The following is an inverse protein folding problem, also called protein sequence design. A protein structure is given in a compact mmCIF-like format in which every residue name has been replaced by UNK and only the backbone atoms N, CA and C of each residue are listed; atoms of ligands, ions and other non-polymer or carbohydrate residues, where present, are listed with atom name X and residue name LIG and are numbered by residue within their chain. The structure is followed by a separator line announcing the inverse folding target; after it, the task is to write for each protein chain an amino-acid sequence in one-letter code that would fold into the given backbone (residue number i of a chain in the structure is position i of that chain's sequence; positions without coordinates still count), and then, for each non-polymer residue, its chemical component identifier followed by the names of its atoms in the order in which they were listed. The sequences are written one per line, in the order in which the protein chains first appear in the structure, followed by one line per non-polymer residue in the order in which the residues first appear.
data_IF_676111495174
#
_entry.id   IF_676111495174
#
_cell.length_a   1.000
_cell.length_b   1.000
_cell.length_c   1.000
_cell.angle_alpha   90.00
_cell.angle_beta   90.00
_cell.angle_gamma   90.00
#
_symmetry.space_group_name_H-M   'P 1'
#
loop_
_entity.id
_entity.type
_entity.pdbx_description
1 polymer ?
#
# COMPACT_ATOMS: atom_id res chain seq x y z
N UNK A 1 -28.20 6.17 -55.01
CA UNK A 1 -26.64 6.94 -54.60
C UNK A 1 -26.79 7.37 -53.30
N UNK A 2 -27.99 8.73 -53.31
CA UNK A 2 -27.18 9.65 -52.47
C UNK A 2 -27.70 9.10 -50.65
N UNK A 3 -28.73 8.29 -50.57
CA UNK A 3 -28.71 8.12 -49.41
C UNK A 3 -27.80 7.09 -48.82
N UNK A 4 -27.37 6.30 -49.46
CA UNK A 4 -26.16 5.09 -49.05
C UNK A 4 -24.99 5.66 -48.66
N UNK A 5 -24.36 6.71 -49.09
CA UNK A 5 -23.07 7.54 -48.53
C UNK A 5 -23.26 8.62 -47.44
N UNK A 6 -25.10 9.18 -47.41
CA UNK A 6 -25.54 9.57 -46.41
C UNK A 6 -25.41 8.15 -44.46
N UNK A 7 -25.35 7.27 -44.51
CA UNK A 7 -25.67 6.23 -43.82
C UNK A 7 -23.94 6.00 -43.42
N UNK A 8 -23.44 5.72 -44.87
CA UNK A 8 -22.17 5.86 -44.62
C UNK A 8 -21.26 6.44 -43.60
N UNK A 9 -21.49 7.64 -43.77
CA UNK A 9 -21.31 9.05 -43.52
C UNK A 9 -21.58 9.17 -41.65
N UNK A 10 -22.59 8.98 -41.61
CA UNK A 10 -23.12 8.69 -40.22
C UNK A 10 -22.53 7.61 -39.74
N UNK A 11 -22.42 6.36 -40.28
CA UNK A 11 -21.20 5.54 -39.49
C UNK A 11 -20.47 5.85 -38.79
N UNK A 12 -19.42 6.24 -39.76
CA UNK A 12 -17.79 6.88 -39.69
C UNK A 12 -18.45 7.92 -38.62
N UNK A 13 -19.05 8.71 -38.74
CA UNK A 13 -19.32 9.84 -37.19
C UNK A 13 -19.62 9.30 -35.77
N UNK A 14 -20.06 7.61 -35.88
CA UNK A 14 -20.72 7.67 -34.84
C UNK A 14 -19.69 6.49 -34.35
N UNK A 15 -18.66 5.63 -35.35
CA UNK A 15 -17.56 5.24 -35.04
C UNK A 15 -16.12 6.33 -34.41
N UNK A 16 -16.29 7.17 -34.76
CA UNK A 16 -15.39 8.95 -34.51
C UNK A 16 -15.85 9.28 -33.13
N UNK A 17 -16.72 9.15 -32.65
CA UNK A 17 -17.55 9.49 -31.69
C UNK A 17 -17.03 9.01 -30.59
N UNK A 18 -17.39 6.91 -30.53
CA UNK A 18 -17.52 6.25 -29.84
C UNK A 18 -15.18 6.12 -29.50
N UNK A 19 -15.14 6.24 -30.55
CA UNK A 19 -13.37 5.93 -30.58
C UNK A 19 -12.89 7.23 -29.55
N UNK A 20 -13.24 8.15 -29.31
CA UNK A 20 -12.99 9.53 -28.36
C UNK A 20 -13.55 8.84 -26.82
N UNK A 21 -14.98 8.74 -27.55
CA UNK A 21 -15.54 7.92 -25.82
C UNK A 21 -14.69 6.94 -24.63
N UNK A 22 -14.14 6.61 -25.49
CA UNK A 22 -13.09 5.28 -24.70
C UNK A 22 -12.04 5.54 -24.16
N UNK A 23 -11.01 6.89 -24.55
CA UNK A 23 -10.06 7.16 -24.04
C UNK A 23 -10.38 8.23 -23.05
N UNK A 24 -11.59 7.56 -21.85
CA UNK A 24 -11.17 8.60 -20.66
C UNK A 24 -9.68 8.02 -19.68
N UNK A 25 -9.00 8.46 -19.27
CA UNK A 25 -8.01 8.18 -18.37
C UNK A 25 -8.16 7.90 -16.86
N UNK A 26 -8.08 6.36 -16.69
CA UNK A 26 -7.88 5.90 -15.38
C UNK A 26 -7.08 6.37 -14.64
N UNK A 27 -7.27 7.76 -13.71
CA UNK A 27 -6.79 7.56 -12.47
C UNK A 27 -6.81 6.55 -11.33
N UNK A 28 -5.44 5.98 -11.05
CA UNK A 28 -5.68 5.57 -9.47
C UNK A 28 -6.08 6.63 -8.57
N UNK A 29 -6.83 6.36 -7.78
CA UNK A 29 -7.80 7.12 -6.68
C UNK A 29 -6.58 7.41 -5.77
N UNK A 30 -5.73 6.74 -5.21
CA UNK A 30 -4.80 6.62 -4.53
C UNK A 30 -3.48 6.62 -5.42
N UNK A 31 -3.23 7.39 -4.59
CA UNK A 31 -1.35 8.33 -5.10
C UNK A 31 -0.65 8.46 -4.31
N UNK A 32 0.50 7.83 -4.04
CA UNK A 32 1.71 8.01 -3.01
C UNK A 32 2.86 8.84 -3.45
N UNK A 33 3.67 10.11 -3.34
CA UNK A 33 3.87 10.68 -3.70
C UNK A 33 5.00 10.78 -3.27
N UNK A 34 5.46 10.13 -1.86
CA UNK A 34 6.83 9.99 -1.37
C UNK A 34 6.99 9.05 -0.61
N UNK A 35 7.97 8.12 -0.28
CA UNK A 35 7.92 7.40 0.77
C UNK A 35 9.21 7.77 0.96
N UNK A 36 9.77 8.08 2.01
CA UNK A 36 10.75 8.05 2.56
C UNK A 36 11.38 6.76 3.82
N UNK A 37 11.98 6.07 3.69
CA UNK A 37 12.38 4.98 4.05
C UNK A 37 13.99 5.03 5.27
N UNK A 38 14.08 4.82 6.75
CA UNK A 38 14.91 4.80 7.56
C UNK A 38 15.15 3.56 7.90
N UNK A 39 15.98 2.78 7.82
CA UNK A 39 16.48 1.32 8.17
C UNK A 39 17.83 1.30 9.23
N UNK A 40 17.68 1.54 10.40
CA UNK A 40 18.53 1.08 11.64
C UNK A 40 19.01 -0.12 11.98
N UNK A 41 20.09 -0.49 11.79
CA UNK A 41 20.41 -2.14 12.00
C UNK A 41 21.37 -1.90 13.60
N UNK A 42 20.97 -2.69 14.13
CA UNK A 42 22.02 -3.01 15.54
C UNK A 42 22.60 -4.45 15.60
N UNK A 43 23.34 -4.23 16.95
CA UNK A 43 24.54 -5.16 16.57
C UNK A 43 23.97 -6.57 16.99
N UNK A 44 22.68 -6.76 17.54
CA UNK A 44 21.94 -7.76 17.47
C UNK A 44 20.82 -8.29 16.30
N UNK A 45 21.72 -7.89 15.13
CA UNK A 45 21.51 -8.17 14.24
C UNK A 45 19.59 -8.30 13.91
N UNK A 46 19.15 -7.23 14.41
CA UNK A 46 17.53 -6.59 14.34
C UNK A 46 18.09 -5.53 13.73
N UNK A 47 16.61 -4.92 12.92
CA UNK A 47 16.17 -3.68 12.34
C UNK A 47 15.09 -2.82 12.67
N UNK A 48 15.52 -1.36 12.98
CA UNK A 48 13.90 -0.56 12.99
C UNK A 48 14.07 -0.38 12.03
N UNK A 49 12.77 0.29 11.77
CA UNK A 49 12.43 0.79 10.26
C UNK A 49 11.32 1.82 10.88
N UNK A 50 11.64 3.03 10.06
CA UNK A 50 10.78 4.44 10.38
C UNK A 50 10.07 4.33 8.54
N UNK A 51 9.25 4.32 8.08
CA UNK A 51 8.80 5.07 6.88
C UNK A 51 7.74 5.93 6.95
N UNK A 52 8.27 7.18 6.42
CA UNK A 52 7.47 8.67 6.09
C UNK A 52 6.84 8.30 4.64
N UNK A 53 5.28 8.28 4.83
CA UNK A 53 4.48 8.16 3.13
C UNK A 53 3.59 9.86 3.12
N UNK A 54 3.57 10.10 2.27
CA UNK A 54 2.59 11.69 1.60
C UNK A 54 2.28 11.13 0.56
N UNK A 55 1.23 11.28 0.89
CA UNK A 55 -0.25 11.10 -0.78
C UNK A 55 -1.52 11.24 -0.81
N UNK A 56 -2.06 11.39 -1.40
CA UNK A 56 -3.79 11.45 -2.01
C UNK A 56 -4.04 10.19 -1.95
N UNK A 57 -5.09 9.98 -1.06
CA UNK A 57 -5.79 8.54 -0.46
C UNK A 57 -7.68 8.82 -1.17
N UNK A 58 -7.97 8.84 -2.17
CA UNK A 58 -9.22 8.49 -2.54
C UNK A 58 -9.92 7.51 -2.63
N UNK A 59 -9.68 6.19 -2.13
CA UNK A 59 -10.42 4.91 -2.60
C UNK A 59 -9.77 4.09 -1.18
N UNK A 60 -10.71 3.17 -1.28
CA UNK A 60 -10.31 1.68 -0.30
C UNK A 60 -10.72 1.99 1.03
N UNK A 61 -10.49 0.94 1.92
CA UNK A 61 -9.89 1.30 3.57
C UNK A 61 -8.92 1.38 4.15
N UNK A 62 -7.80 0.76 3.41
CA UNK A 62 -6.52 0.99 3.93
C UNK A 62 -5.16 1.00 3.03
N UNK A 63 -3.92 0.73 3.56
CA UNK A 63 -3.18 1.01 2.50
C UNK A 63 -2.36 -0.34 3.41
N UNK A 64 -1.74 -1.19 2.57
CA UNK A 64 -0.54 -2.34 3.08
C UNK A 64 1.24 -1.92 2.42
N UNK A 65 1.67 -2.49 3.38
CA UNK A 65 3.39 -3.32 2.98
C UNK A 65 3.52 -4.32 3.06
N UNK A 66 3.55 -4.93 2.07
CA UNK A 66 3.66 -6.74 1.84
C UNK A 66 5.36 -7.07 1.90
N UNK A 67 5.57 -8.13 2.42
CA UNK A 67 6.98 -8.90 2.91
C UNK A 67 7.05 -10.04 2.72
N UNK A 68 7.25 -10.15 1.67
CA UNK A 68 7.94 -11.72 1.57
C UNK A 68 9.06 -12.37 2.45
N UNK A 69 8.79 -12.65 3.31
CA UNK A 69 9.67 -12.97 4.67
C UNK A 69 9.86 -14.29 5.03
N UNK A 70 10.94 -14.81 5.50
CA UNK A 70 11.29 -16.25 5.76
C UNK A 70 10.53 -16.44 7.10
N UNK A 71 10.13 -17.71 7.70
CA UNK A 71 9.34 -17.89 8.58
C UNK A 71 10.20 -17.52 10.04
N UNK A 72 11.65 -16.99 10.15
CA UNK A 72 12.56 -16.76 11.06
C UNK A 72 12.20 -15.62 11.08
N UNK A 73 12.05 -14.37 10.75
CA UNK A 73 11.82 -13.05 10.12
C UNK A 73 10.89 -12.81 11.18
N UNK A 74 11.19 -12.31 12.57
CA UNK A 74 9.65 -11.76 12.83
C UNK A 74 9.35 -9.82 12.93
N UNK A 75 8.02 -9.43 12.99
CA UNK A 75 7.57 -8.23 13.06
C UNK A 75 7.25 -8.34 14.44
N UNK A 76 7.72 -7.06 15.32
CA UNK A 76 7.39 -6.08 15.89
C UNK A 76 7.01 -4.98 16.20
N UNK A 77 6.84 -4.38 17.71
CA UNK A 77 6.71 -2.93 17.87
C UNK A 77 6.13 -2.09 17.03
N UNK A 78 5.07 -2.45 15.64
CA UNK A 78 4.62 -1.87 14.89
C UNK A 78 3.36 -0.90 16.02
N UNK A 79 4.35 0.29 15.05
CA UNK A 79 3.07 1.90 15.68
C UNK A 79 2.65 2.08 13.89
N UNK A 80 1.82 2.78 13.97
CA UNK A 80 1.11 3.76 13.05
C UNK A 80 0.95 5.36 12.93
N UNK A 81 0.84 6.24 12.82
CA UNK A 81 0.85 7.70 13.11
C UNK A 81 0.10 8.08 11.88
N UNK A 82 -0.65 9.78 11.57
CA UNK A 82 -0.92 10.15 11.18
C UNK A 82 -0.65 11.93 11.89
N UNK A 83 -1.77 12.73 10.88
CA UNK A 83 -1.40 14.31 11.59
C UNK A 83 -2.48 14.16 12.62
N UNK A 84 -3.14 13.27 12.69
CA UNK A 84 -4.05 13.27 13.95
C UNK A 84 -4.00 12.36 15.17
N UNK A 85 -2.83 11.77 15.24
CA UNK A 85 -2.30 11.32 16.04
C UNK A 85 -1.64 9.40 15.79
N UNK A 86 -1.62 8.85 16.99
CA UNK A 86 -1.47 7.17 17.10
C UNK A 86 -1.96 6.68 16.62
N UNK A 87 -2.30 5.22 16.15
CA UNK A 87 -3.61 4.54 15.66
C UNK A 87 -3.20 3.68 16.98
N UNK A 88 -4.66 2.74 16.89
CA UNK A 88 -4.76 1.81 17.74
C UNK A 88 -4.26 0.18 16.63
N UNK A 89 -2.97 -0.84 17.69
CA UNK A 89 -2.45 -1.58 16.41
C UNK A 89 -3.61 -2.50 17.32
N UNK A 90 -4.13 -3.16 16.70
CA UNK A 90 -4.94 -4.56 16.88
C UNK A 90 -4.03 -5.75 16.35
N UNK A 91 -4.31 -6.58 17.26
CA UNK A 91 -3.48 -8.05 16.99
C UNK A 91 -3.80 -9.19 15.76
N UNK A 92 -5.32 -9.01 15.19
CA UNK A 92 -5.91 -9.61 14.35
C UNK A 92 -6.74 -8.86 13.74
N UNK A 93 -5.42 -8.32 12.60
CA UNK A 93 -6.25 -7.39 11.41
C UNK A 93 -7.02 -8.60 10.95
N UNK A 94 -8.33 -7.62 10.56
CA UNK A 94 -9.23 -7.84 9.25
C UNK A 94 -9.32 -7.81 8.39
N UNK A 95 -9.07 -7.90 6.92
CA UNK A 95 -8.93 -7.03 5.64
C UNK A 95 -10.60 -7.38 5.16
N UNK A 96 -11.38 -7.62 5.58
CA UNK A 96 -12.84 -7.41 5.52
C UNK A 96 -13.42 -6.24 6.15
N UNK A 97 -12.92 -5.56 7.28
CA UNK A 97 -13.39 -4.71 7.61
C UNK A 97 -13.90 -3.58 7.09
N UNK A 98 -14.85 -2.44 7.19
CA UNK A 98 -15.07 -1.43 6.44
C UNK A 98 -14.32 -0.22 7.07
N UNK A 99 -14.66 0.55 6.39
CA UNK A 99 -13.76 2.36 6.17
C UNK A 99 -13.49 2.62 7.50
N UNK A 100 -14.89 2.58 7.82
CA UNK A 100 -15.00 3.07 9.91
C UNK A 100 -14.17 1.86 10.49
N UNK A 101 -14.22 0.59 10.49
CA UNK A 101 -13.59 -0.18 11.26
C UNK A 101 -12.15 -0.45 11.46
N UNK A 102 -11.76 0.09 10.08
CA UNK A 102 -10.16 -0.04 10.13
C UNK A 102 -9.56 1.32 10.15
N UNK A 103 -10.46 2.99 10.35
CA UNK A 103 -10.14 4.29 10.65
C UNK A 103 -9.09 3.88 11.91
N UNK A 104 -8.55 4.87 12.36
CA UNK A 104 -7.10 4.82 13.19
C UNK A 104 -6.70 3.79 13.59
N UNK A 105 -6.94 2.57 12.71
CA UNK A 105 -6.43 1.45 13.67
C UNK A 105 -5.07 0.80 12.36
N UNK A 106 -4.23 0.06 13.18
CA UNK A 106 -2.91 -0.91 12.11
C UNK A 106 -2.85 -2.33 12.51
N UNK A 107 -2.25 -2.86 12.15
CA UNK A 107 -2.27 -4.06 12.49
C UNK A 107 -0.99 -4.79 11.91
N UNK A 108 -0.56 -6.45 12.06
CA UNK A 108 -0.25 -6.89 10.97
C UNK A 108 -0.77 -8.48 10.58
N UNK A 109 -1.46 -8.56 9.52
CA UNK A 109 -2.08 -9.37 8.44
C UNK A 109 -0.78 -10.72 7.59
N UNK A 110 -1.00 -11.72 8.83
CA UNK A 110 -0.17 -12.98 8.02
C UNK A 110 -0.78 -13.56 6.66
N UNK A 111 0.21 -13.69 6.20
CA UNK A 111 0.17 -14.53 4.51
C UNK A 111 0.58 -16.13 4.33
N UNK A 112 0.87 -16.40 3.08
CA UNK A 112 1.43 -17.67 2.59
C UNK A 112 2.26 -17.30 2.72
N UNK A 113 3.11 -16.35 2.23
CA UNK A 113 4.63 -15.99 2.04
C UNK A 113 5.37 -14.85 2.94
N UNK A 114 4.89 -14.52 4.30
CA UNK A 114 5.52 -13.19 4.75
C UNK A 114 4.13 -12.83 5.76
N UNK A 115 4.65 -11.19 5.74
CA UNK A 115 3.62 -10.67 6.63
C UNK A 115 2.69 -9.39 5.45
N UNK A 116 2.23 -8.59 5.75
CA UNK A 116 1.46 -7.50 5.33
C UNK A 116 1.02 -6.37 6.63
N UNK A 117 2.06 -5.60 6.39
CA UNK A 117 1.47 -4.34 7.33
C UNK A 117 0.33 -3.52 6.80
N UNK A 118 -0.56 -3.65 7.60
CA UNK A 118 -1.80 -3.26 7.13
C UNK A 118 -2.39 -1.70 8.14
N UNK A 119 -2.87 -0.96 7.15
CA UNK A 119 -3.24 0.19 8.48
C UNK A 119 -4.29 1.33 7.19
N UNK A 120 -5.26 1.36 8.19
CA UNK A 120 -6.58 2.09 7.70
C UNK A 120 -6.64 3.60 6.97
N UNK A 121 -7.07 3.90 6.10
CA UNK A 121 -7.34 5.12 5.38
C UNK A 121 -8.40 6.10 6.46
N UNK A 122 -7.92 6.85 7.43
CA UNK A 122 -8.94 7.35 8.68
C UNK A 122 -9.86 8.56 7.67
N UNK A 123 -9.54 8.99 6.50
CA UNK A 123 -10.16 10.46 6.12
C UNK A 123 -9.79 10.17 4.61
N UNK A 124 -10.25 9.90 3.69
CA UNK A 124 -9.83 10.46 1.79
C UNK A 124 -9.31 12.05 1.80
N UNK A 125 -8.33 12.17 0.94
CA UNK A 125 -7.77 13.29 0.29
C UNK A 125 -6.14 12.87 0.97
N UNK A 126 -5.33 14.44 1.33
CA UNK A 126 -4.13 14.58 1.36
C UNK A 126 -3.95 13.79 2.71
N UNK A 127 -3.05 12.83 2.86
CA UNK A 127 -2.24 12.30 3.95
C UNK A 127 -1.21 12.43 4.11
N UNK A 128 -0.25 12.10 5.66
CA UNK A 128 0.88 11.86 5.87
C UNK A 128 0.88 10.75 7.27
N UNK A 129 1.70 9.31 6.50
CA UNK A 129 1.26 8.22 7.10
C UNK A 129 3.39 8.45 8.12
N UNK A 130 3.48 7.94 8.88
CA UNK A 130 4.61 7.32 10.27
C UNK A 130 4.34 6.10 10.39
N UNK A 131 5.33 5.23 9.45
CA UNK A 131 5.23 3.94 10.12
C UNK A 131 6.34 3.52 10.37
N UNK A 132 5.91 2.13 11.85
CA UNK A 132 7.53 2.08 12.74
C UNK A 132 7.14 0.98 12.95
N UNK A 133 8.50 -0.27 13.03
CA UNK A 133 8.33 -1.39 13.55
C UNK A 133 9.65 -1.84 13.51
N UNK A 134 10.10 -3.05 14.54
CA UNK A 134 10.97 -3.48 14.13
C UNK A 134 10.84 -5.22 13.41
N UNK A 135 11.95 -5.19 12.92
CA UNK A 135 12.42 -6.78 12.26
C UNK A 135 13.55 -6.96 12.84
N UNK A 136 13.23 -8.40 13.24
CA UNK A 136 14.49 -9.61 14.48
C UNK A 136 14.52 -10.50 12.91
N UNK A 137 15.96 -10.78 13.55
CA UNK A 137 16.51 -11.84 12.86
C UNK A 137 16.94 -11.23 11.19
N UNK A 138 16.84 -10.35 10.63
CA UNK A 138 17.15 -9.58 9.45
C UNK A 138 18.55 -10.28 9.09
N UNK A 139 20.08 -9.81 9.73
CA UNK A 139 21.41 -10.64 9.72
C UNK A 139 21.35 -11.95 10.07
N UNK A 140 20.97 -13.14 8.64
CA UNK A 140 21.33 -14.37 9.43
C UNK A 140 22.86 -14.70 9.36
N UNK A 141 23.42 -15.04 10.66
CA UNK A 141 24.56 -15.80 10.74
C UNK A 141 24.65 -17.40 10.18
N UNK A 142 25.34 -17.46 8.76
CA UNK A 142 25.72 -18.58 8.44
C UNK A 142 27.30 -19.37 8.71
N UNK A 143 27.56 -20.49 8.45
CA UNK A 143 28.87 -21.15 9.11
C UNK A 143 29.98 -20.10 8.30
N UNK A 144 29.90 -19.83 7.05
CA UNK A 144 31.00 -19.50 6.04
C UNK A 144 30.86 -17.28 6.24
N UNK A 145 29.82 -17.40 6.55
CA UNK A 145 29.03 -15.94 6.11
C UNK A 145 28.51 -14.85 6.98
N UNK A 146 28.26 -13.54 7.32
CA UNK A 146 26.88 -13.33 7.27
C UNK A 146 26.09 -12.73 5.96
N UNK A 147 24.47 -12.61 6.24
CA UNK A 147 23.72 -12.26 4.85
C UNK A 147 22.86 -11.61 5.38
N UNK A 148 21.81 -10.91 4.75
CA UNK A 148 20.39 -10.00 4.53
C UNK A 148 19.10 -10.76 3.62
N UNK A 149 18.55 -10.93 4.08
CA UNK A 149 17.59 -11.65 3.10
C UNK A 149 16.63 -10.57 2.27
N UNK A 150 17.58 -10.17 1.04
CA UNK A 150 16.80 -9.09 0.14
C UNK A 150 16.98 -9.55 -0.89
#
# INVERSE_FOLDING_TARGET
MRCSMRKRVSGLILCFFLLFALALPAFAGNQVHTIDIQAVLYEDGSVHITQNWEGRFEEGTESYIPMNAPDYLTISELTVSDQNGIYDTVPDWNIDWSFEEKARRCGIHDTDSGYEICFGISRYGQNRYTIEYKLDNVVGGYADKDGVNF
#
